data_IF_452489666086
#
_entry.id   IF_452489666086
#
_cell.length_a   1.000
_cell.length_b   1.000
_cell.length_c   1.000
_cell.angle_alpha   90.00
_cell.angle_beta   90.00
_cell.angle_gamma   90.00
#
_symmetry.space_group_name_H-M   'P 1'
#
loop_
_entity.id
_entity.type
_entity.pdbx_description
1 polymer ?
#
# COMPACT_ATOMS: atom_id res chain seq x y z
N UNK A 1 -9.75 -17.52 -19.06
CA UNK A 1 -8.41 -17.03 -18.84
C UNK A 1 -8.06 -17.28 -17.64
N UNK A 2 -7.00 -17.77 -17.33
CA UNK A 2 -6.48 -17.35 -15.84
C UNK A 2 -6.04 -15.88 -16.25
N UNK A 3 -6.40 -15.02 -15.02
CA UNK A 3 -5.44 -13.69 -14.95
C UNK A 3 -4.21 -14.42 -14.36
N UNK A 4 -3.35 -13.04 -15.14
CA UNK A 4 -1.82 -13.24 -15.15
C UNK A 4 -1.88 -13.03 -12.76
N UNK A 5 -1.79 -13.86 -12.16
CA UNK A 5 -1.89 -13.88 -10.74
C UNK A 5 -0.38 -13.10 -10.09
N UNK A 6 0.57 -13.12 -11.06
CA UNK A 6 2.13 -12.12 -10.55
C UNK A 6 2.04 -11.11 -10.28
N UNK A 7 2.03 -10.56 -9.15
CA UNK A 7 2.92 -8.86 -8.80
C UNK A 7 2.88 -8.25 -10.32
N UNK A 8 2.92 -7.15 -10.30
CA UNK A 8 3.70 -6.57 -11.60
C UNK A 8 5.44 -6.73 -11.45
N UNK A 9 5.90 -7.13 -12.24
CA UNK A 9 7.43 -7.87 -12.15
C UNK A 9 8.00 -5.66 -12.19
N UNK A 10 7.59 -4.60 -12.43
CA UNK A 10 8.07 -4.03 -12.38
C UNK A 10 7.56 -2.59 -11.12
N UNK A 11 6.96 -3.63 -10.21
CA UNK A 11 6.98 -3.10 -8.53
C UNK A 11 8.08 -3.12 -7.62
N UNK A 12 8.80 -4.31 -8.22
CA UNK A 12 10.26 -4.30 -7.20
C UNK A 12 10.90 -3.92 -7.81
N UNK A 13 11.14 -3.06 -9.21
CA UNK A 13 11.71 -2.21 -9.87
C UNK A 13 11.64 -0.74 -8.75
N UNK A 14 10.55 -0.39 -8.55
CA UNK A 14 10.40 0.61 -8.84
C UNK A 14 9.97 1.02 -7.41
N UNK A 15 10.18 -0.72 -6.30
CA UNK A 15 10.24 -0.49 -4.63
C UNK A 15 12.06 0.12 -4.49
N UNK A 16 12.84 -0.69 -5.21
CA UNK A 16 14.27 -0.95 -5.43
C UNK A 16 14.77 1.22 -6.11
N UNK A 17 13.63 1.34 -6.93
CA UNK A 17 13.77 3.01 -7.03
C UNK A 17 13.99 3.74 -6.21
N UNK A 18 12.54 3.49 -5.11
CA UNK A 18 12.10 4.78 -4.17
C UNK A 18 13.10 4.15 -3.22
N UNK A 19 14.02 3.25 -2.55
CA UNK A 19 14.81 2.94 -2.12
C UNK A 19 16.15 3.80 -1.92
N UNK A 20 16.44 4.35 -3.15
CA UNK A 20 17.49 4.57 -3.77
C UNK A 20 17.42 6.01 -3.65
N UNK A 21 16.12 6.50 -4.06
CA UNK A 21 15.99 8.06 -3.97
C UNK A 21 15.88 8.29 -2.24
N UNK A 22 15.35 7.88 -1.56
CA UNK A 22 15.67 8.28 0.36
C UNK A 22 17.23 7.66 0.58
N UNK A 23 18.27 7.37 -0.83
CA UNK A 23 19.45 6.98 0.29
C UNK A 23 19.63 5.53 1.07
N UNK A 24 18.33 4.81 0.62
CA UNK A 24 18.31 3.58 2.06
C UNK A 24 19.22 2.29 1.02
N UNK A 25 20.47 1.78 1.29
CA UNK A 25 20.62 0.52 0.77
C UNK A 25 20.15 -0.72 1.65
N UNK A 26 20.36 -1.72 0.84
CA UNK A 26 20.25 -3.03 1.75
C UNK A 26 20.31 -3.09 2.47
N UNK A 27 21.64 -3.12 3.24
CA UNK A 27 22.58 -2.94 4.59
C UNK A 27 21.12 -2.79 5.40
N UNK A 28 20.92 -1.11 5.00
CA UNK A 28 20.61 -0.51 6.08
C UNK A 28 18.92 -0.81 6.23
N UNK A 29 18.37 -1.14 5.31
CA UNK A 29 16.80 -1.59 5.34
C UNK A 29 16.84 -2.70 6.21
N UNK A 30 18.00 -3.81 6.28
CA UNK A 30 18.02 -5.04 6.69
C UNK A 30 18.27 -4.92 8.08
N UNK A 31 19.05 -4.05 8.56
CA UNK A 31 19.68 -3.21 10.00
C UNK A 31 17.86 -2.19 10.06
N UNK A 32 16.96 -1.88 9.90
CA UNK A 32 15.97 -0.76 9.89
C UNK A 32 15.00 -2.09 10.51
N UNK A 33 14.85 -2.93 9.58
CA UNK A 33 13.59 -4.58 9.96
C UNK A 33 13.87 -5.10 10.54
N UNK A 34 15.19 -5.10 11.15
CA UNK A 34 15.81 -6.24 12.17
C UNK A 34 15.95 -7.70 11.43
N UNK A 35 16.16 -7.69 9.92
CA UNK A 35 16.26 -8.79 9.55
C UNK A 35 17.63 -9.20 8.67
N UNK A 36 17.78 -10.41 8.49
CA UNK A 36 19.11 -10.55 7.55
C UNK A 36 19.05 -10.14 6.51
N UNK A 37 20.21 -9.51 5.76
CA UNK A 37 20.60 -9.16 3.77
C UNK A 37 19.99 -9.99 3.24
N UNK A 38 20.12 -11.45 3.42
CA UNK A 38 19.31 -12.20 2.06
C UNK A 38 18.19 -12.28 2.31
N UNK A 39 17.35 -11.93 3.36
CA UNK A 39 16.13 -12.33 3.75
C UNK A 39 15.39 -10.70 2.75
N UNK A 40 15.88 -9.58 3.16
CA UNK A 40 15.58 -8.21 2.07
C UNK A 40 15.73 -8.58 0.46
N UNK A 41 17.06 -8.91 0.37
CA UNK A 41 17.19 -9.38 -1.14
C UNK A 41 16.05 -10.35 -2.00
N UNK A 42 15.84 -11.56 -0.80
CA UNK A 42 14.98 -12.17 -1.59
C UNK A 42 13.29 -11.73 -1.41
N UNK A 43 12.58 -10.68 -0.53
CA UNK A 43 12.09 -9.75 -0.40
C UNK A 43 12.22 -9.10 -2.04
N UNK A 44 13.34 -8.45 -2.04
CA UNK A 44 12.88 -7.48 -3.18
C UNK A 44 13.39 -7.83 -4.43
N UNK A 45 13.50 -9.14 -4.86
CA UNK A 45 13.68 -10.16 -6.00
C UNK A 45 11.85 -11.12 -6.06
N UNK A 46 10.83 -11.06 -5.08
CA UNK A 46 9.78 -11.97 -5.43
C UNK A 46 9.61 -12.25 -4.37
N UNK A 47 10.50 -13.24 -3.62
CA UNK A 47 10.61 -14.71 -2.95
C UNK A 47 9.77 -14.86 -1.44
N UNK A 48 9.69 -13.54 -1.03
CA UNK A 48 9.68 -13.02 0.06
C UNK A 48 8.08 -11.82 0.47
N UNK A 49 7.11 -12.43 -0.03
CA UNK A 49 5.90 -11.44 0.17
C UNK A 49 5.62 -10.66 1.29
N UNK A 50 6.10 -11.46 2.77
CA UNK A 50 5.79 -10.61 4.13
C UNK A 50 6.43 -9.74 3.79
N UNK A 51 7.89 -10.23 3.52
CA UNK A 51 9.09 -9.04 3.90
C UNK A 51 8.97 -7.76 3.09
N UNK A 52 8.46 -8.05 1.61
CA UNK A 52 7.97 -7.58 0.71
C UNK A 52 7.25 -6.25 1.04
N UNK A 53 6.31 -6.76 2.17
CA UNK A 53 5.37 -5.43 2.05
C UNK A 53 5.18 -5.16 3.68
N UNK A 54 6.35 -5.46 4.35
CA UNK A 54 6.84 -4.31 5.46
C UNK A 54 7.56 -3.79 4.64
N UNK A 55 8.70 -3.51 3.65
CA UNK A 55 8.67 -3.02 2.87
C UNK A 55 8.24 -1.67 2.71
N UNK A 56 7.54 -1.96 1.87
CA UNK A 56 6.54 -1.19 1.38
C UNK A 56 6.10 -0.50 2.16
N UNK A 57 5.02 -0.86 3.43
CA UNK A 57 4.50 0.01 4.70
C UNK A 57 5.22 1.09 5.15
N UNK A 58 6.40 0.63 5.17
CA UNK A 58 7.88 1.63 5.90
C UNK A 58 7.95 2.61 4.67
N UNK A 59 8.21 2.24 3.88
CA UNK A 59 7.95 3.22 2.50
C UNK A 59 6.87 4.57 2.22
N UNK A 60 6.02 3.78 2.56
CA UNK A 60 4.60 4.29 2.82
C UNK A 60 4.50 5.43 4.44
N UNK A 61 4.73 4.76 5.69
CA UNK A 61 4.32 5.59 6.90
C UNK A 61 6.01 5.89 7.60
N UNK A 62 6.99 6.21 6.95
CA UNK A 62 8.16 6.65 7.54
C UNK A 62 8.64 7.91 6.57
N UNK A 63 8.49 7.20 4.75
CA UNK A 63 9.44 8.19 4.10
C UNK A 63 7.53 8.78 3.29
N UNK A 64 6.80 8.77 3.85
CA UNK A 64 5.97 9.46 2.84
C UNK A 64 5.98 9.09 1.84
N UNK A 65 5.64 7.70 0.66
CA UNK A 65 5.96 7.42 -0.73
C UNK A 65 4.47 7.38 -0.80
N UNK A 66 4.15 7.56 -1.76
CA UNK A 66 2.49 7.52 -2.12
C UNK A 66 2.71 6.02 -2.72
N UNK A 67 1.98 5.36 -3.00
CA UNK A 67 1.79 3.95 -2.54
C UNK A 67 1.98 4.06 -4.49
N UNK A 68 0.87 4.85 -4.82
CA UNK A 68 0.81 5.02 -6.24
C UNK A 68 1.88 4.69 -7.17
N UNK A 69 3.03 5.64 -6.94
CA UNK A 69 4.28 5.65 -7.37
C UNK A 69 5.06 4.39 -7.48
N UNK A 70 4.74 3.52 -6.23
CA UNK A 70 5.30 2.07 -6.06
C UNK A 70 4.68 1.00 -7.22
N UNK A 71 3.15 1.52 -6.98
CA UNK A 71 2.74 0.36 -8.19
C UNK A 71 2.14 0.95 -9.50
N UNK A 72 2.86 1.94 -9.32
CA UNK A 72 2.13 2.68 -10.86
C UNK A 72 1.25 3.10 -11.31
N UNK A 73 0.55 4.06 -12.25
CA UNK A 73 -0.26 4.55 -12.85
C UNK A 73 -0.28 3.40 -14.10
N UNK A 74 -1.68 2.12 -13.82
CA UNK A 74 -1.58 1.17 -14.65
C UNK A 74 -2.88 0.64 -14.64
N UNK A 75 -4.00 -0.47 -15.05
CA UNK A 75 -5.26 -0.76 -14.96
C UNK A 75 -5.50 -1.31 -13.45
N UNK A 76 -4.30 -1.58 -12.93
CA UNK A 76 -4.61 -2.13 -11.02
C UNK A 76 -4.43 -1.45 -10.44
N UNK A 77 -3.21 -0.24 -10.44
CA UNK A 77 -3.21 0.88 -9.36
C UNK A 77 -4.65 1.64 -9.71
N UNK A 78 -5.14 1.98 -10.87
CA UNK A 78 -6.13 3.14 -10.82
C UNK A 78 -7.44 2.52 -10.70
N UNK A 79 -7.31 1.24 -10.77
CA UNK A 79 -8.41 0.15 -10.39
C UNK A 79 -8.60 -0.28 -8.44
N UNK A 80 -7.46 -0.09 -8.52
CA UNK A 80 -7.35 -0.09 -6.52
C UNK A 80 -7.76 1.56 -5.96
N UNK A 81 -7.12 2.17 -6.31
CA UNK A 81 -7.49 3.88 -6.29
C UNK A 81 -9.63 4.31 -6.79
N UNK A 82 -9.46 3.85 -7.49
CA UNK A 82 -11.32 4.05 -7.84
C UNK A 82 -11.61 3.35 -6.55
N UNK A 83 -11.61 1.64 -6.69
CA UNK A 83 -12.53 1.02 -5.37
C UNK A 83 -12.28 1.61 -3.54
N UNK A 84 -11.11 2.29 -3.99
CA UNK A 84 -10.49 3.04 -2.72
C UNK A 84 -11.66 4.08 -2.46
N UNK A 85 -11.64 4.95 -3.61
CA UNK A 85 -12.80 6.37 -3.73
C UNK A 85 -13.98 5.87 -3.57
N UNK A 86 -14.39 5.03 -3.68
CA UNK A 86 -15.63 4.43 -3.91
C UNK A 86 -16.18 4.03 -2.47
N UNK A 87 -14.87 3.60 -1.58
CA UNK A 87 -15.46 2.88 -0.48
C UNK A 87 -15.47 3.86 0.57
N UNK A 88 -14.29 5.16 0.49
CA UNK A 88 -14.51 6.25 1.34
C UNK A 88 -15.86 6.66 1.09
N UNK A 89 -16.36 6.58 -0.75
CA UNK A 89 -17.49 7.77 -0.72
C UNK A 89 -18.67 7.15 0.34
N UNK A 90 -18.76 5.62 -0.26
CA UNK A 90 -19.57 4.98 0.65
C UNK A 90 -19.82 5.52 2.51
N UNK A 91 -18.33 5.33 2.93
CA UNK A 91 -18.01 5.20 4.10
C UNK A 91 -18.85 6.94 4.62
N UNK A 92 -18.56 7.91 3.36
CA UNK A 92 -19.10 9.41 3.56
C UNK A 92 -20.75 9.40 3.92
N UNK A 93 -21.16 7.95 3.17
CA UNK A 93 -22.50 8.66 3.04
C UNK A 93 -23.23 7.71 4.23
N UNK A 94 -22.80 6.67 4.76
CA UNK A 94 -22.89 5.87 5.76
C UNK A 94 -23.32 6.49 7.35
N UNK A 95 -21.40 7.18 7.32
CA UNK A 95 -21.57 8.39 8.17
C UNK A 95 -22.55 9.44 8.28
N UNK A 96 -23.55 9.84 6.97
CA UNK A 96 -24.38 10.58 7.05
C UNK A 96 -25.65 10.58 7.37
N UNK A 97 -25.62 9.18 7.01
CA UNK A 97 -27.09 8.58 7.39
C UNK A 97 -27.25 7.99 8.78
N UNK A 98 -26.02 7.41 9.35
CA UNK A 98 -26.17 7.33 10.86
C UNK A 98 -26.46 8.87 11.89
N UNK A 99 -25.81 9.85 11.07
CA UNK A 99 -25.98 11.34 11.80
C UNK A 99 -27.46 11.68 12.13
N UNK A 100 -27.77 11.41 10.31
CA UNK A 100 -29.49 11.68 10.38
C UNK A 100 -30.36 11.04 11.09
N UNK A 101 -30.47 9.11 11.69
CA UNK A 101 -30.83 8.55 12.43
C UNK A 101 -30.68 8.88 13.69
N UNK A 102 -29.58 9.67 13.73
CA UNK A 102 -29.39 10.13 15.29
C UNK A 102 -30.27 11.18 15.78
N UNK A 103 -29.98 12.02 14.70
CA UNK A 103 -30.87 13.59 15.14
C UNK A 103 -32.66 12.62 14.98
N UNK A 104 -33.27 11.98 14.32
CA UNK A 104 -34.51 11.12 14.07
C UNK A 104 -34.99 10.59 15.57
N UNK A 105 -33.67 9.88 16.16
CA UNK A 105 -33.88 9.31 17.32
C UNK A 105 -34.27 10.46 18.75
N UNK A 106 -33.23 11.55 18.88
CA UNK A 106 -33.52 12.58 19.63
C UNK A 106 -34.95 13.71 19.10
N UNK A 107 -35.27 13.96 17.89
CA UNK A 107 -36.48 14.36 17.46
C UNK A 107 -37.85 13.52 18.36
N UNK A 108 -37.87 12.23 18.99
CA UNK A 108 -38.72 11.74 18.58
C UNK A 108 -38.53 11.14 20.61
N UNK A 109 -38.06 11.93 21.06
CA UNK A 109 -37.60 11.44 22.38
C UNK A 109 -38.25 12.85 23.58
#
# INVERSE_FOLDING_TARGET
MPLPTDPDPQVFLRVKGALKTIGMSQRDLAKHLGLAPGVVSLALSGGNEKTFRRIIDMLEQEHQIDPLQLFGEGERGDRILGELQEIKAELHALRAEIKALGRRFEEKK
#
